data_IF_982542125619
#
_entry.id   IF_982542125619
#
_cell.length_a   1.000
_cell.length_b   1.000
_cell.length_c   1.000
_cell.angle_alpha   90.00
_cell.angle_beta   90.00
_cell.angle_gamma   90.00
#
_symmetry.space_group_name_H-M   'P 1'
#
loop_
_entity.id
_entity.type
_entity.pdbx_description
1 polymer ?
#
# COMPACT_ATOMS: atom_id res chain seq x y z
N UNK A 1 12.69 9.33 -46.87
CA UNK A 1 12.19 9.96 -46.24
C UNK A 1 12.25 9.16 -44.22
N UNK A 2 13.16 9.55 -43.99
CA UNK A 2 12.36 8.69 -42.44
C UNK A 2 11.80 9.71 -41.68
N UNK A 3 10.53 8.51 -41.15
CA UNK A 3 9.71 8.67 -40.15
C UNK A 3 10.12 9.29 -39.24
N UNK A 4 10.03 10.27 -38.93
CA UNK A 4 10.77 10.63 -37.38
C UNK A 4 9.64 10.04 -36.37
N UNK A 5 9.86 9.32 -35.58
CA UNK A 5 9.04 8.43 -34.58
C UNK A 5 8.74 9.70 -33.35
N UNK A 6 8.06 10.40 -33.27
CA UNK A 6 7.25 11.51 -31.80
C UNK A 6 8.07 10.63 -30.79
N UNK A 7 8.91 11.79 -29.94
CA UNK A 7 9.32 10.71 -28.55
C UNK A 7 8.31 11.03 -27.88
N UNK A 8 7.94 10.30 -26.60
CA UNK A 8 7.06 9.48 -26.28
C UNK A 8 5.87 10.74 -25.00
N UNK A 9 4.50 10.71 -25.55
CA UNK A 9 3.61 11.25 -25.13
C UNK A 9 3.72 11.78 -23.42
N UNK A 10 4.31 10.91 -23.10
CA UNK A 10 4.08 11.02 -21.50
C UNK A 10 5.65 11.56 -20.44
N UNK A 11 5.41 12.33 -19.83
CA UNK A 11 6.03 12.92 -18.75
C UNK A 11 6.87 11.78 -17.65
N UNK A 12 8.21 11.43 -17.34
CA UNK A 12 8.70 10.70 -15.98
C UNK A 12 8.11 10.37 -15.26
N UNK A 13 7.31 10.87 -15.03
CA UNK A 13 6.22 10.64 -13.62
C UNK A 13 4.76 9.60 -14.08
N UNK A 14 4.73 9.85 -15.34
CA UNK A 14 4.07 8.84 -15.75
C UNK A 14 4.42 7.54 -16.80
N UNK A 15 6.02 7.33 -16.47
CA UNK A 15 6.70 6.48 -17.50
C UNK A 15 6.55 5.31 -17.61
N UNK A 16 5.82 4.44 -16.90
CA UNK A 16 5.14 2.79 -17.20
C UNK A 16 3.99 3.28 -18.10
N UNK A 17 3.51 4.70 -18.35
CA UNK A 17 2.26 4.32 -19.56
C UNK A 17 3.21 3.93 -20.93
N UNK A 18 4.40 4.36 -20.63
CA UNK A 18 5.50 4.25 -21.75
C UNK A 18 5.23 2.91 -22.54
N UNK A 19 5.09 2.06 -21.94
CA UNK A 19 5.34 0.57 -22.36
C UNK A 19 3.87 -0.10 -22.77
N UNK A 20 2.60 0.85 -22.35
CA UNK A 20 1.12 -0.02 -22.56
C UNK A 20 1.20 -0.72 -23.70
N UNK A 21 1.81 -0.64 -24.85
CA UNK A 21 1.30 -1.13 -26.16
C UNK A 21 2.96 -2.10 -26.56
N UNK A 22 3.68 -2.39 -25.69
CA UNK A 22 5.27 -2.93 -25.77
C UNK A 22 4.50 -4.39 -24.72
N UNK A 23 4.23 -5.34 -25.58
CA UNK A 23 3.45 -6.54 -24.70
C UNK A 23 4.80 -7.46 -24.47
N UNK A 24 5.98 -7.48 -24.39
CA UNK A 24 7.02 -8.01 -23.74
C UNK A 24 7.59 -7.36 -22.66
N UNK A 25 7.65 -6.02 -22.75
CA UNK A 25 8.17 -5.13 -21.51
C UNK A 25 7.11 -5.01 -20.62
N UNK A 26 5.64 -5.33 -20.92
CA UNK A 26 4.51 -5.43 -20.25
C UNK A 26 4.64 -6.45 -19.06
N UNK A 27 4.91 -7.63 -19.93
CA UNK A 27 5.18 -8.96 -19.54
C UNK A 27 6.20 -8.81 -18.40
N UNK A 28 7.52 -8.18 -18.42
CA UNK A 28 8.97 -8.51 -17.98
C UNK A 28 8.24 -7.06 -16.50
N UNK A 29 7.81 -6.30 -16.68
CA UNK A 29 7.54 -5.22 -15.36
C UNK A 29 6.17 -6.04 -14.78
N UNK A 30 5.20 -7.22 -15.06
CA UNK A 30 4.66 -7.77 -14.49
C UNK A 30 5.68 -9.20 -13.10
N UNK A 31 6.18 -9.78 -14.25
CA UNK A 31 7.34 -10.58 -13.61
C UNK A 31 8.34 -9.91 -12.72
N UNK A 32 8.63 -8.98 -12.66
CA UNK A 32 9.56 -8.49 -12.03
C UNK A 32 8.68 -8.06 -10.76
N UNK A 33 7.43 -7.26 -10.64
CA UNK A 33 6.85 -7.10 -9.58
C UNK A 33 6.07 -8.52 -9.04
N UNK A 34 5.93 -9.92 -9.37
CA UNK A 34 5.80 -10.98 -9.11
C UNK A 34 7.27 -11.05 -8.00
N UNK A 35 8.06 -11.15 -8.71
CA UNK A 35 9.62 -11.46 -7.96
C UNK A 35 9.45 -10.36 -6.86
N UNK A 36 9.40 -9.56 -6.67
CA UNK A 36 9.57 -8.57 -5.98
C UNK A 36 8.30 -9.01 -4.32
N UNK A 37 6.95 -9.21 -5.18
CA UNK A 37 6.08 -10.05 -3.89
C UNK A 37 6.51 -11.47 -3.28
N UNK A 38 7.17 -12.35 -3.79
CA UNK A 38 7.92 -13.40 -3.70
C UNK A 38 8.99 -13.18 -2.44
N UNK A 39 10.16 -12.30 -3.25
CA UNK A 39 11.02 -11.77 -2.13
C UNK A 39 11.07 -11.53 -0.73
N UNK A 40 9.79 -10.55 -0.59
CA UNK A 40 9.11 -9.70 0.17
C UNK A 40 8.30 -11.24 1.77
N UNK A 41 7.98 -12.13 0.88
CA UNK A 41 7.48 -12.87 1.71
C UNK A 41 8.14 -13.72 2.23
N UNK A 42 9.33 -14.27 1.35
CA UNK A 42 10.62 -15.08 1.72
C UNK A 42 11.55 -14.29 2.74
N UNK A 43 11.50 -13.17 2.65
CA UNK A 43 13.09 -12.26 3.56
C UNK A 43 11.69 -11.69 4.89
N UNK A 44 10.33 -11.48 4.76
CA UNK A 44 9.98 -10.80 5.87
C UNK A 44 9.22 -12.26 7.01
N UNK A 45 9.39 -12.98 6.26
CA UNK A 45 8.80 -14.67 7.25
C UNK A 45 10.55 -14.87 7.65
N UNK A 46 11.58 -14.87 7.19
CA UNK A 46 12.58 -14.85 8.05
C UNK A 46 12.90 -13.98 9.24
N UNK A 47 12.64 -12.53 8.51
CA UNK A 47 12.72 -11.19 9.69
C UNK A 47 12.00 -11.92 10.63
N UNK A 48 10.58 -12.41 10.58
CA UNK A 48 9.55 -12.60 11.85
C UNK A 48 10.31 -13.66 12.56
N UNK A 49 10.60 -14.64 12.00
CA UNK A 49 10.92 -16.02 12.57
C UNK A 49 12.03 -15.28 13.83
N UNK A 50 13.43 -14.63 12.90
CA UNK A 50 14.42 -14.19 13.76
C UNK A 50 13.67 -13.61 15.27
N UNK A 51 13.05 -12.88 14.88
CA UNK A 51 12.53 -12.63 16.04
C UNK A 51 11.32 -12.36 17.17
N UNK A 52 10.74 -14.03 16.23
CA UNK A 52 9.90 -14.46 17.24
C UNK A 52 9.88 -15.10 18.92
N UNK A 53 9.23 -14.87 19.86
CA UNK A 53 9.72 -15.28 20.62
C UNK A 53 8.46 -16.06 21.42
N UNK A 54 8.67 -17.47 22.13
CA UNK A 54 7.52 -18.30 21.70
C UNK A 54 6.88 -17.87 23.37
N UNK A 55 7.59 -17.43 24.09
CA UNK A 55 7.10 -17.07 25.86
C UNK A 55 6.27 -15.55 25.55
N UNK A 56 5.76 -15.03 24.56
CA UNK A 56 4.78 -13.96 24.30
C UNK A 56 3.55 -14.54 23.26
N UNK A 57 2.60 -13.88 23.11
CA UNK A 57 1.34 -13.96 22.13
C UNK A 57 2.06 -13.58 20.83
N UNK A 58 1.94 -14.51 20.10
CA UNK A 58 2.00 -14.75 18.62
C UNK A 58 1.46 -12.82 18.25
N UNK A 59 0.62 -11.95 18.31
CA UNK A 59 -0.27 -11.10 17.97
C UNK A 59 0.30 -9.81 18.77
N UNK A 60 1.17 -9.89 19.42
CA UNK A 60 1.54 -8.46 20.21
C UNK A 60 2.93 -7.94 19.77
N UNK A 61 3.43 -9.28 19.12
CA UNK A 61 4.99 -9.36 18.51
C UNK A 61 5.21 -8.51 17.11
N UNK A 62 4.14 -7.89 16.60
CA UNK A 62 3.97 -7.14 15.23
C UNK A 62 4.45 -8.32 14.14
N UNK A 63 3.83 -9.84 14.23
CA UNK A 63 4.41 -10.40 13.22
C UNK A 63 2.86 -10.35 12.08
N UNK A 64 2.90 -10.49 10.95
CA UNK A 64 1.93 -10.78 10.22
C UNK A 64 2.30 -12.08 9.41
N UNK A 65 3.28 -12.48 8.93
CA UNK A 65 3.39 -13.52 7.96
C UNK A 65 3.32 -15.27 9.11
N UNK A 66 4.02 -14.90 10.15
CA UNK A 66 3.64 -16.28 10.94
C UNK A 66 2.46 -17.05 11.19
N UNK A 67 1.52 -16.07 12.17
CA UNK A 67 0.46 -16.22 11.77
C UNK A 67 -0.26 -16.72 10.79
N UNK A 68 -0.16 -16.40 9.37
CA UNK A 68 -0.89 -17.18 8.35
C UNK A 68 -0.24 -18.53 7.93
N UNK A 69 0.93 -18.73 8.69
CA UNK A 69 1.59 -20.02 8.25
C UNK A 69 1.29 -20.43 9.60
N UNK A 70 0.69 -20.21 10.24
CA UNK A 70 0.12 -20.82 11.93
C UNK A 70 -1.09 -21.35 11.48
N UNK A 71 -1.96 -20.52 11.26
CA UNK A 71 -3.23 -20.85 10.05
C UNK A 71 -3.92 -22.37 9.41
N UNK A 72 -2.80 -22.17 8.93
CA UNK A 72 -2.50 -23.07 7.99
C UNK A 72 -2.11 -24.55 8.30
N UNK A 73 -1.82 -24.34 9.93
CA UNK A 73 -1.35 -25.57 10.53
C UNK A 73 0.09 -25.98 10.72
N UNK A 74 0.99 -25.06 10.31
CA UNK A 74 2.32 -25.53 9.90
C UNK A 74 2.82 -25.26 11.08
N UNK A 75 3.87 -26.84 11.24
CA UNK A 75 4.59 -26.22 12.72
C UNK A 75 3.58 -25.97 14.02
N UNK A 76 2.61 -25.66 14.30
CA UNK A 76 1.61 -25.57 15.21
C UNK A 76 1.27 -26.87 16.23
N UNK A 77 0.85 -26.79 17.66
CA UNK A 77 0.92 -27.58 18.10
C UNK A 77 -0.50 -27.63 19.09
N UNK A 78 -0.56 -27.98 20.34
CA UNK A 78 -2.20 -27.20 20.98
C UNK A 78 -1.83 -25.94 21.28
N UNK A 79 -2.97 -25.51 21.63
CA UNK A 79 -2.82 -23.98 21.99
C UNK A 79 -2.38 -23.09 21.19
N UNK A 80 -1.91 -22.95 19.70
CA UNK A 80 -1.60 -22.43 18.93
C UNK A 80 0.10 -22.27 19.24
N UNK A 81 0.45 -23.36 19.79
CA UNK A 81 2.40 -22.59 19.72
C UNK A 81 2.62 -22.82 18.75
N UNK A 82 4.24 -22.51 18.72
CA UNK A 82 4.79 -22.95 17.33
C UNK A 82 6.00 -24.15 17.64
N UNK A 83 5.58 -25.19 18.11
CA UNK A 83 6.82 -26.42 18.08
C UNK A 83 7.87 -27.03 17.27
N UNK A 84 7.41 -26.29 15.70
CA UNK A 84 8.18 -26.87 14.99
C UNK A 84 8.54 -25.99 14.02
N UNK A 85 9.60 -24.87 14.08
CA UNK A 85 10.20 -23.80 13.25
C UNK A 85 10.39 -24.23 11.62
N UNK A 86 10.76 -25.01 11.50
CA UNK A 86 11.18 -25.67 10.46
C UNK A 86 10.54 -25.58 8.77
N UNK A 87 8.70 -26.08 9.11
CA UNK A 87 8.17 -25.38 7.93
C UNK A 87 8.43 -23.77 7.71
N UNK A 88 8.11 -23.18 8.61
CA UNK A 88 8.04 -21.56 8.11
C UNK A 88 9.57 -20.83 7.70
N UNK A 89 10.90 -21.86 8.16
CA UNK A 89 11.91 -21.35 7.20
C UNK A 89 12.06 -21.98 5.80
N UNK A 90 11.47 -23.33 5.65
CA UNK A 90 11.41 -23.78 4.37
C UNK A 90 10.47 -23.11 3.59
N UNK A 91 9.38 -22.68 3.70
CA UNK A 91 8.38 -21.74 3.09
C UNK A 91 9.06 -20.60 2.93
N UNK A 92 10.12 -19.53 3.86
CA UNK A 92 10.42 -19.02 3.55
C UNK A 92 11.66 -18.81 2.21
N UNK A 93 12.74 -19.80 2.46
CA UNK A 93 13.33 -20.41 1.65
C UNK A 93 13.00 -20.73 0.42
N UNK A 94 11.61 -21.45 -0.07
CA UNK A 94 10.99 -22.10 -1.46
C UNK A 94 10.64 -20.06 -1.46
N UNK A 95 10.34 -18.81 -1.43
CA UNK A 95 9.36 -18.00 -1.85
C UNK A 95 11.14 -16.99 -2.12
N UNK A 96 12.33 -17.15 -1.64
CA UNK A 96 13.33 -16.27 -2.08
C UNK A 96 13.86 -17.10 -3.36
N UNK A 97 14.30 -18.22 -3.57
CA UNK A 97 14.19 -19.28 -4.40
C UNK A 97 13.17 -18.66 -6.06
N UNK A 98 12.09 -18.61 -5.47
CA UNK A 98 10.75 -18.75 -6.25
C UNK A 98 11.57 -16.53 -6.73
N UNK A 99 11.53 -15.74 -6.13
CA UNK A 99 11.97 -14.77 -6.02
C UNK A 99 12.99 -14.62 -7.19
N UNK A 100 14.24 -14.78 -6.70
CA UNK A 100 15.13 -15.45 -7.83
C UNK A 100 14.84 -16.27 -9.40
N UNK A 101 14.16 -16.56 -8.89
CA UNK A 101 13.71 -17.58 -10.85
C UNK A 101 12.70 -16.34 -11.49
N UNK A 102 11.85 -15.89 -10.75
CA UNK A 102 11.04 -14.76 -11.08
C UNK A 102 11.91 -13.99 -11.96
N UNK A 103 12.73 -13.00 -11.43
CA UNK A 103 13.69 -11.76 -11.18
C UNK A 103 14.65 -12.10 -12.39
N UNK A 104 14.87 -13.53 -12.56
CA UNK A 104 16.40 -13.61 -13.71
C UNK A 104 14.79 -13.88 -14.94
N UNK A 105 13.94 -14.84 -14.82
CA UNK A 105 12.48 -14.62 -16.37
C UNK A 105 12.74 -12.97 -16.87
N UNK A 106 12.39 -12.19 -15.70
CA UNK A 106 12.12 -10.97 -15.97
C UNK A 106 13.41 -9.78 -16.89
N UNK A 107 14.47 -10.18 -16.42
CA UNK A 107 16.01 -9.92 -17.02
C UNK A 107 16.19 -10.85 -18.24
N UNK A 108 15.82 -11.74 -18.06
CA UNK A 108 15.97 -12.63 -19.99
C UNK A 108 14.88 -12.09 -20.71
N UNK A 109 13.78 -12.22 -20.11
CA UNK A 109 12.60 -11.23 -21.46
C UNK A 109 13.40 -10.15 -21.61
N UNK A 110 13.96 -9.37 -20.68
CA UNK A 110 14.23 -8.16 -21.20
C UNK A 110 15.28 -7.79 -22.18
N UNK A 111 16.36 -8.40 -22.04
CA UNK A 111 17.37 -8.66 -22.64
C UNK A 111 17.54 -9.66 -24.32
N UNK A 112 16.77 -10.72 -24.28
CA UNK A 112 16.65 -11.70 -25.28
C UNK A 112 15.40 -11.71 -26.12
N UNK A 113 14.59 -10.58 -25.80
CA UNK A 113 13.31 -10.38 -26.67
C UNK A 113 12.93 -9.12 -26.74
N UNK A 114 12.84 -8.66 -27.73
CA UNK A 114 12.33 -7.05 -28.43
C UNK A 114 11.20 -6.87 -27.10
N UNK A 115 10.56 -5.36 -27.45
CA UNK A 115 10.03 -4.64 -26.33
C UNK A 115 8.56 -5.28 -26.61
N UNK A 116 8.25 -5.26 -27.91
CA UNK A 116 6.83 -6.14 -28.39
C UNK A 116 7.18 -7.64 -28.93
N UNK A 117 6.22 -8.60 -28.38
CA UNK A 117 6.67 -10.07 -29.01
C UNK A 117 6.21 -9.97 -30.80
N UNK A 118 5.37 -8.71 -31.03
CA UNK A 118 5.11 -9.01 -32.34
C UNK A 118 5.63 -9.20 -33.38
N UNK A 119 7.15 -8.81 -33.29
CA UNK A 119 8.48 -8.74 -33.72
C UNK A 119 9.01 -9.87 -33.75
N UNK A 120 8.91 -10.57 -33.25
CA UNK A 120 9.28 -11.79 -33.03
C UNK A 120 8.91 -13.34 -33.79
N UNK A 121 9.88 -14.24 -33.89
CA UNK A 121 8.70 -15.49 -34.89
C UNK A 121 8.03 -16.64 -34.00
N UNK A 122 7.39 -17.43 -34.27
CA UNK A 122 6.73 -18.72 -34.11
C UNK A 122 7.43 -19.09 -33.14
N UNK A 123 7.31 -20.11 -32.37
CA UNK A 123 5.94 -19.84 -31.61
C UNK A 123 6.02 -18.62 -30.43
N UNK A 124 6.80 -17.89 -30.36
CA UNK A 124 6.92 -16.81 -29.16
C UNK A 124 5.64 -15.82 -29.71
N UNK A 125 5.92 -15.33 -30.73
CA UNK A 125 4.41 -14.38 -31.41
C UNK A 125 2.98 -14.74 -30.92
N UNK A 126 2.93 -16.01 -30.36
CA UNK A 126 1.61 -16.29 -30.21
C UNK A 126 1.39 -15.81 -28.18
N UNK A 127 2.22 -15.27 -28.07
CA UNK A 127 1.92 -14.69 -26.46
C UNK A 127 1.97 -13.08 -26.31
N UNK A 128 1.49 -12.51 -28.08
CA UNK A 128 1.22 -11.26 -28.26
C UNK A 128 0.05 -10.86 -28.06
N UNK A 129 -0.40 -9.46 -27.40
CA UNK A 129 -1.31 -9.08 -27.48
C UNK A 129 -1.58 -7.61 -27.73
N UNK A 130 -2.60 -7.29 -27.71
CA UNK A 130 -3.08 -5.95 -28.76
C UNK A 130 -4.63 -5.69 -27.54
N UNK A 131 -4.79 -4.32 -26.83
CA UNK A 131 -5.99 -4.09 -25.94
C UNK A 131 -7.17 -4.12 -26.98
N UNK A 132 -7.26 -3.76 -28.35
CA UNK A 132 -8.53 -4.07 -28.73
C UNK A 132 -8.88 -5.85 -29.42
N UNK A 133 -7.64 -6.87 -29.26
CA UNK A 133 -8.11 -8.27 -29.44
C UNK A 133 -8.93 -8.66 -27.87
N UNK A 134 -9.98 -8.86 -28.37
CA UNK A 134 -11.12 -8.87 -27.18
C UNK A 134 -11.13 -10.53 -26.72
N UNK A 135 -10.98 -11.26 -28.03
CA UNK A 135 -10.26 -12.71 -28.15
C UNK A 135 -9.53 -13.47 -27.05
N UNK A 136 -8.33 -12.39 -27.58
CA UNK A 136 -6.95 -12.74 -26.86
C UNK A 136 -7.06 -12.33 -25.21
N UNK A 137 -7.57 -11.21 -25.34
CA UNK A 137 -7.42 -10.98 -23.49
C UNK A 137 -8.51 -11.74 -23.10
N UNK A 138 -9.91 -12.50 -23.82
CA UNK A 138 -10.51 -13.51 -23.14
C UNK A 138 -9.95 -14.81 -22.56
N UNK A 139 -8.71 -15.07 -23.94
CA UNK A 139 -8.14 -16.43 -24.05
C UNK A 139 -7.18 -16.65 -22.77
N UNK A 140 -5.98 -15.42 -22.30
CA UNK A 140 -5.44 -14.80 -21.12
C UNK A 140 -6.23 -14.74 -19.92
N UNK A 141 -7.44 -14.32 -19.80
CA UNK A 141 -8.30 -14.41 -18.50
C UNK A 141 -8.61 -15.79 -18.38
N UNK A 142 -9.37 -16.62 -19.24
CA UNK A 142 -9.00 -17.70 -18.85
C UNK A 142 -8.17 -18.43 -18.31
N UNK A 143 -6.73 -18.27 -18.44
CA UNK A 143 -5.84 -19.26 -18.24
C UNK A 143 -5.69 -19.11 -16.74
N UNK A 144 -5.74 -17.44 -16.23
CA UNK A 144 -5.31 -17.15 -14.99
C UNK A 144 -6.46 -17.87 -13.85
N UNK A 145 -7.83 -17.67 -14.97
CA UNK A 145 -9.03 -18.40 -13.61
C UNK A 145 -8.68 -19.73 -13.42
N UNK A 146 -7.94 -20.33 -14.70
CA UNK A 146 -7.26 -21.98 -14.12
C UNK A 146 -6.58 -22.10 -13.05
N UNK A 147 -5.35 -20.90 -13.19
CA UNK A 147 -4.34 -21.24 -12.11
C UNK A 147 -5.06 -20.86 -10.93
N UNK A 148 -6.12 -19.61 -10.48
CA UNK A 148 -6.90 -19.53 -9.76
C UNK A 148 -7.47 -20.69 -8.63
N UNK A 149 -8.33 -21.13 -9.91
CA UNK A 149 -8.98 -22.39 -9.11
C UNK A 149 -8.46 -24.02 -8.85
N UNK A 150 -6.96 -23.95 -9.75
CA UNK A 150 -6.03 -24.66 -8.75
C UNK A 150 -5.61 -24.38 -7.58
N UNK A 151 -5.19 -23.13 -7.59
CA UNK A 151 -4.65 -22.37 -5.99
C UNK A 151 -5.58 -22.73 -5.13
N UNK A 152 -6.68 -22.64 -5.26
CA UNK A 152 -7.98 -22.97 -3.90
C UNK A 152 -7.90 -24.17 -4.14
N UNK A 153 -7.77 -25.26 -4.89
CA UNK A 153 -7.51 -26.61 -4.68
C UNK A 153 -6.52 -27.24 -3.73
N UNK A 154 -5.39 -26.59 -3.99
CA UNK A 154 -4.63 -26.49 -2.97
C UNK A 154 -4.35 -26.51 -1.87
N UNK A 155 -5.17 -24.97 -1.41
CA UNK A 155 -5.73 -25.27 0.02
C UNK A 155 -6.69 -26.64 0.30
N UNK A 156 -7.59 -27.24 -0.12
CA UNK A 156 -8.40 -27.87 0.07
C UNK A 156 -7.87 -29.18 0.33
N UNK A 157 -6.58 -29.69 -0.47
CA UNK A 157 -5.72 -30.51 -0.26
C UNK A 157 -5.03 -30.35 0.80
N UNK A 158 -4.45 -29.53 0.84
CA UNK A 158 -3.52 -28.79 2.24
C UNK A 158 -4.65 -29.52 3.35
N UNK A 159 -6.29 -29.21 3.76
CA UNK A 159 -6.54 -29.21 4.49
C UNK A 159 -7.50 -30.39 4.58
N UNK A 160 -7.29 -31.36 3.66
CA UNK A 160 -7.64 -32.99 3.30
C UNK A 160 -6.78 -33.49 4.15
N UNK A 161 -5.75 -33.74 2.90
CA UNK A 161 -4.77 -34.78 3.10
C UNK A 161 -3.27 -34.24 3.97
N UNK A 162 -2.92 -33.25 3.45
CA UNK A 162 -1.66 -32.60 4.26
C UNK A 162 -1.72 -31.36 5.30
N UNK A 163 -2.03 -32.86 6.27
CA UNK A 163 -1.78 -32.52 7.52
C UNK A 163 -2.88 -31.70 8.47
N UNK A 164 -4.13 -30.97 7.63
CA UNK A 164 -4.86 -30.02 8.02
C UNK A 164 -4.98 -28.86 8.14
N UNK A 165 -5.61 -28.07 8.61
CA UNK A 165 -5.90 -26.65 9.18
C UNK A 165 -5.92 -26.13 10.72
N UNK A 166 -5.43 -25.27 11.21
CA UNK A 166 -5.92 -24.94 12.45
C UNK A 166 -7.34 -24.31 12.97
N UNK A 167 -8.01 -25.35 13.94
CA UNK A 167 -9.14 -25.50 13.93
C UNK A 167 -9.15 -24.43 15.52
N UNK A 168 -9.87 -23.23 15.28
CA UNK A 168 -9.64 -22.26 16.63
C UNK A 168 -10.22 -22.99 17.84
N UNK A 169 -11.44 -23.69 17.20
CA UNK A 169 -12.80 -24.28 18.51
C UNK A 169 -11.86 -24.91 19.19
N UNK A 170 -11.00 -26.35 18.45
CA UNK A 170 -10.51 -27.22 19.34
C UNK A 170 -9.22 -26.62 19.71
N UNK A 171 -8.60 -25.52 19.46
CA UNK A 171 -7.34 -25.31 19.32
C UNK A 171 -6.25 -26.43 18.91
N UNK A 172 -6.69 -26.88 18.19
CA UNK A 172 -5.25 -28.15 17.20
C UNK A 172 -5.54 -27.80 15.86
N UNK A 173 -4.48 -28.29 15.16
CA UNK A 173 -4.38 -28.49 13.52
C UNK A 173 -5.03 -29.97 13.69
N UNK A 174 -6.07 -30.04 12.63
CA UNK A 174 -6.98 -31.35 12.50
C UNK A 174 -7.30 -31.12 10.86
N UNK A 175 -7.35 -32.44 10.43
CA UNK A 175 -7.72 -32.75 9.10
C UNK A 175 -9.29 -32.87 8.74
N UNK A 176 -9.33 -32.29 7.67
CA UNK A 176 -11.16 -31.75 7.45
C UNK A 176 -11.39 -33.30 6.37
N UNK A 177 -12.04 -33.83 7.28
CA UNK A 177 -12.27 -35.14 6.44
C UNK A 177 -13.54 -35.18 5.50
N UNK A 178 -14.48 -34.25 5.96
CA UNK A 178 -15.83 -34.27 5.59
C UNK A 178 -15.93 -32.91 5.03
N UNK A 179 -15.66 -31.80 3.66
CA UNK A 179 -16.04 -30.83 4.18
C UNK A 179 -17.43 -30.64 3.41
N UNK A 180 -18.28 -29.32 3.71
CA UNK A 180 -19.28 -28.99 3.25
C UNK A 180 -19.99 -29.02 1.77
N UNK A 181 -20.42 -29.91 1.03
CA UNK A 181 -19.85 -29.56 -0.36
C UNK A 181 -21.86 -29.34 -0.99
N UNK A 182 -22.47 -29.01 0.39
CA UNK A 182 -24.03 -28.46 -0.05
C UNK A 182 -24.48 -26.79 -0.44
N UNK A 183 -24.54 -26.92 -1.84
CA UNK A 183 -24.23 -25.73 -2.57
C UNK A 183 -25.11 -24.70 -1.88
N UNK A 184 -26.60 -25.25 -1.56
CA UNK A 184 -27.61 -24.56 -1.39
C UNK A 184 -27.56 -24.33 0.30
N UNK A 185 -26.92 -24.74 0.86
CA UNK A 185 -26.34 -24.20 2.48
C UNK A 185 -25.25 -23.24 2.39
N UNK A 186 -24.16 -23.31 1.54
CA UNK A 186 -23.01 -22.43 1.49
C UNK A 186 -23.87 -21.18 0.56
N UNK A 187 -24.63 -21.62 -0.43
CA UNK A 187 -25.34 -19.87 -0.70
C UNK A 187 -26.03 -19.31 0.12
N UNK A 188 -25.84 -19.57 1.31
CA UNK A 188 -26.94 -18.92 2.47
C UNK A 188 -25.90 -17.90 3.12
N UNK A 189 -24.39 -18.32 3.01
CA UNK A 189 -23.76 -17.00 3.12
C UNK A 189 -23.68 -15.75 2.21
N UNK A 190 -24.27 -15.77 1.68
CA UNK A 190 -24.35 -14.16 0.25
C UNK A 190 -24.75 -13.23 0.96
N UNK A 191 -25.35 -13.77 2.46
CA UNK A 191 -26.18 -12.56 3.21
C UNK A 191 -25.02 -12.46 4.86
N UNK A 192 -24.25 -13.26 5.18
CA UNK A 192 -23.64 -13.46 6.03
C UNK A 192 -22.29 -13.65 6.04
N UNK A 193 -21.49 -13.12 4.46
CA UNK A 193 -19.85 -13.38 3.43
C UNK A 193 -19.21 -13.79 5.24
N UNK A 194 -19.25 -13.22 6.01
CA UNK A 194 -18.06 -13.46 7.13
C UNK A 194 -18.09 -14.43 8.48
N UNK A 195 -19.35 -14.58 8.31
CA UNK A 195 -19.91 -15.40 9.72
C UNK A 195 -19.38 -16.79 9.59
N UNK A 196 -19.02 -17.65 8.94
CA UNK A 196 -17.61 -18.72 8.66
C UNK A 196 -17.34 -19.35 9.49
N UNK A 197 -17.97 -19.87 10.72
CA UNK A 197 -17.30 -20.40 12.13
C UNK A 197 -16.63 -22.00 12.17
N UNK A 198 -16.94 -22.70 10.92
CA UNK A 198 -16.27 -24.23 10.79
C UNK A 198 -15.50 -24.23 9.83
N UNK A 199 -14.63 -25.08 9.97
CA UNK A 199 -13.75 -25.50 8.74
C UNK A 199 -13.91 -26.17 7.42
N UNK A 200 -15.16 -27.22 7.75
CA UNK A 200 -15.85 -27.50 7.04
C UNK A 200 -16.50 -26.99 5.79
N UNK A 201 -17.19 -25.92 5.98
CA UNK A 201 -17.81 -25.23 5.14
C UNK A 201 -16.87 -23.69 4.79
N UNK A 202 -15.98 -23.92 5.44
CA UNK A 202 -14.44 -23.11 5.19
C UNK A 202 -14.09 -24.20 3.60
N UNK A 203 -13.89 -25.37 4.04
CA UNK A 203 -12.55 -26.24 2.64
C UNK A 203 -13.93 -25.92 1.80
N UNK A 204 -15.52 -26.20 2.27
CA UNK A 204 -15.92 -26.79 1.20
C UNK A 204 -16.44 -26.11 0.29
N UNK A 205 -16.28 -24.30 0.83
CA UNK A 205 -16.42 -22.77 -0.51
C UNK A 205 -15.61 -23.12 -1.11
N UNK A 206 -14.20 -23.21 -0.57
CA UNK A 206 -12.84 -23.64 -1.49
C UNK A 206 -13.22 -24.29 -2.59
N UNK A 207 -13.84 -25.25 -2.44
CA UNK A 207 -14.37 -26.49 -3.46
C UNK A 207 -15.12 -26.17 -4.57
N UNK A 208 -16.13 -25.49 -3.87
CA UNK A 208 -16.92 -24.19 -4.75
C UNK A 208 -16.71 -23.34 -5.75
N UNK A 209 -15.76 -22.38 -5.33
CA UNK A 209 -15.10 -21.62 -5.81
C UNK A 209 -13.95 -22.15 -6.88
N UNK A 210 -13.77 -23.14 -6.64
CA UNK A 210 -12.35 -24.14 -7.38
C UNK A 210 -13.00 -24.29 -8.52
N UNK A 211 -14.06 -25.18 -8.37
CA UNK A 211 -15.16 -25.48 -9.48
C UNK A 211 -15.78 -24.48 -10.35
N UNK A 212 -15.83 -23.10 -9.83
CA UNK A 212 -16.13 -22.07 -10.52
C UNK A 212 -15.37 -21.82 -11.33
N UNK A 213 -13.92 -20.90 -10.60
CA UNK A 213 -13.04 -20.80 -11.39
C UNK A 213 -12.38 -21.90 -12.85
N UNK A 214 -12.42 -22.80 -12.80
CA UNK A 214 -12.10 -23.68 -13.59
C UNK A 214 -13.20 -23.97 -15.07
N UNK A 215 -14.21 -24.18 -14.15
CA UNK A 215 -15.45 -23.97 -15.46
C UNK A 215 -15.14 -22.48 -15.78
N UNK A 216 -15.31 -22.07 -15.02
CA UNK A 216 -15.36 -20.28 -15.85
C UNK A 216 -13.61 -20.05 -17.10
N UNK A 217 -12.81 -20.28 -15.90
CA UNK A 217 -11.18 -20.33 -16.90
C UNK A 217 -11.73 -21.32 -18.10
N UNK A 218 -11.97 -22.13 -18.35
CA UNK A 218 -12.17 -23.37 -19.28
C UNK A 218 -13.41 -22.27 -20.92
N UNK A 219 -14.68 -22.14 -20.08
CA UNK A 219 -15.83 -21.23 -20.87
C UNK A 219 -15.12 -19.81 -21.02
N UNK A 220 -14.11 -18.92 -20.87
CA UNK A 220 -13.43 -18.16 -21.62
C UNK A 220 -12.13 -18.18 -22.23
N UNK A 221 -11.75 -19.93 -21.87
CA UNK A 221 -10.48 -19.84 -23.30
C UNK A 221 -11.44 -20.14 -24.86
N UNK A 222 -12.63 -21.09 -24.45
CA UNK A 222 -13.12 -21.52 -25.59
C UNK A 222 -14.08 -20.35 -26.11
N UNK A 223 -14.80 -19.51 -25.35
CA UNK A 223 -15.63 -18.72 -26.22
C UNK A 223 -15.29 -17.29 -25.77
N UNK A 224 -15.45 -16.38 -26.95
CA UNK A 224 -14.97 -15.14 -27.33
C UNK A 224 -16.08 -14.25 -26.76
N UNK A 225 -15.79 -12.82 -26.15
CA UNK A 225 -16.70 -12.28 -25.73
C UNK A 225 -17.80 -11.86 -26.77
N UNK A 226 -19.23 -11.59 -26.06
CA UNK A 226 -20.55 -11.47 -27.13
C UNK A 226 -20.46 -10.10 -27.04
N UNK A 227 -21.11 -10.17 -28.26
CA UNK A 227 -21.34 -8.71 -28.72
C UNK A 227 -21.87 -8.01 -27.70
N UNK A 228 -22.97 -8.25 -26.74
CA UNK A 228 -23.21 -7.16 -26.01
C UNK A 228 -22.21 -6.50 -24.80
N UNK A 229 -21.74 -7.67 -24.39
CA UNK A 229 -20.13 -7.16 -23.34
C UNK A 229 -19.09 -6.31 -24.04
N UNK A 230 -18.98 -6.39 -25.88
CA UNK A 230 -17.89 -5.62 -26.47
C UNK A 230 -18.81 -4.61 -26.48
N UNK A 231 -19.62 -4.30 -26.66
CA UNK A 231 -20.37 -3.11 -26.61
C UNK A 231 -20.88 -2.22 -25.31
N UNK A 232 -20.33 -3.24 -24.25
CA UNK A 232 -20.38 -2.42 -22.89
C UNK A 232 -19.60 -2.30 -21.98
N UNK A 233 -18.10 -2.70 -21.89
CA UNK A 233 -16.99 -2.73 -21.65
C UNK A 233 -16.15 -1.95 -22.20
N UNK A 234 -15.24 -1.60 -21.77
CA UNK A 234 -13.77 -0.54 -22.65
C UNK A 234 -12.91 -1.57 -22.68
N UNK A 235 -12.41 -1.92 -23.77
CA UNK A 235 -11.21 -2.88 -24.29
C UNK A 235 -10.40 -2.10 -24.63
N UNK A 236 -9.74 -1.46 -23.25
CA UNK A 236 -8.65 -0.63 -23.48
C UNK A 236 -7.46 -0.97 -22.05
N UNK A 237 -6.04 -0.36 -22.10
CA UNK A 237 -5.52 -0.52 -21.28
C UNK A 237 -5.93 -0.18 -19.68
N UNK A 238 -6.19 1.23 -19.81
CA UNK A 238 -6.88 1.95 -18.70
C UNK A 238 -8.00 1.02 -18.42
N UNK A 239 -9.38 0.63 -19.55
CA UNK A 239 -10.36 0.04 -19.24
C UNK A 239 -10.22 -1.13 -18.33
N UNK A 240 -9.45 -2.11 -18.83
CA UNK A 240 -9.30 -3.45 -18.17
C UNK A 240 -8.35 -3.56 -16.87
N UNK A 241 -7.24 -2.62 -16.96
CA UNK A 241 -7.22 -1.73 -15.70
C UNK A 241 -8.08 -1.39 -14.61
N UNK A 242 -8.56 -0.39 -15.07
CA UNK A 242 -9.88 -0.18 -14.06
C UNK A 242 -10.75 -1.03 -13.39
N UNK A 243 -11.45 -2.28 -14.05
CA UNK A 243 -11.67 -2.94 -14.04
C UNK A 243 -11.36 -4.21 -12.76
N UNK A 244 -10.03 -4.28 -13.10
CA UNK A 244 -9.14 -5.31 -11.88
C UNK A 244 -8.50 -3.97 -10.96
N UNK A 245 -8.67 -2.89 -10.61
CA UNK A 245 -8.71 -2.19 -9.68
C UNK A 245 -9.94 -2.24 -8.87
N UNK A 246 -11.37 -1.96 -9.28
CA UNK A 246 -12.19 -2.64 -8.56
C UNK A 246 -11.82 -3.90 -8.01
N UNK A 247 -12.11 -4.41 -8.59
CA UNK A 247 -11.62 -5.93 -8.21
C UNK A 247 -10.93 -6.21 -7.09
N UNK A 248 -9.65 -5.77 -7.29
CA UNK A 248 -8.85 -5.73 -5.80
C UNK A 248 -9.13 -4.77 -4.32
N UNK A 249 -9.95 -3.82 -5.03
CA UNK A 249 -10.57 -3.04 -3.66
C UNK A 249 -11.69 -3.47 -2.91
N UNK A 250 -12.62 -4.37 -3.93
CA UNK A 250 -13.42 -5.07 -3.49
C UNK A 250 -12.98 -6.12 -2.30
N UNK A 251 -12.23 -6.78 -2.71
CA UNK A 251 -10.75 -7.89 -2.19
C UNK A 251 -10.70 -7.55 -1.22
N UNK A 252 -9.90 -6.38 -1.13
CA UNK A 252 -9.17 -5.79 0.01
C UNK A 252 -10.27 -5.63 1.33
N UNK A 253 -11.40 -4.66 1.02
CA UNK A 253 -12.41 -4.15 1.55
C UNK A 253 -12.92 -5.69 2.66
N UNK A 254 -13.25 -6.72 1.51
CA UNK A 254 -13.57 -7.85 1.87
C UNK A 254 -12.37 -8.63 2.83
N UNK A 255 -11.37 -8.67 2.35
CA UNK A 255 -10.26 -9.12 3.74
C UNK A 255 -9.92 -8.30 4.80
N UNK A 256 -10.03 -6.77 4.75
CA UNK A 256 -10.10 -5.98 5.74
C UNK A 256 -11.08 -6.57 6.82
N UNK A 257 -12.47 -6.66 6.01
CA UNK A 257 -13.25 -6.98 7.30
C UNK A 257 -13.47 -8.60 7.76
N UNK A 258 -13.14 -9.56 7.12
CA UNK A 258 -12.62 -10.77 7.35
C UNK A 258 -11.95 -11.33 8.29
N UNK A 259 -10.58 -10.34 8.41
CA UNK A 259 -9.24 -10.28 9.17
C UNK A 259 -9.94 -9.40 10.79
N UNK A 260 -10.73 -8.22 10.75
CA UNK A 260 -11.22 -7.28 11.73
C UNK A 260 -12.33 -8.71 12.55
N UNK A 261 -13.02 -9.57 12.21
CA UNK A 261 -13.99 -9.84 12.46
C UNK A 261 -14.47 -11.16 12.64
N UNK A 262 -13.62 -12.18 11.80
CA UNK A 262 -13.48 -13.75 11.73
C UNK A 262 -12.59 -14.15 12.71
N UNK A 263 -13.24 -15.05 13.25
CA UNK A 263 -12.57 -15.71 14.65
C UNK A 263 -11.52 -17.18 13.97
N UNK A 264 -12.29 -17.70 13.10
CA UNK A 264 -11.96 -19.02 12.67
C UNK A 264 -10.23 -18.97 11.41
N UNK A 265 -10.99 -17.99 10.46
CA UNK A 265 -10.11 -17.99 9.48
C UNK A 265 -8.58 -17.21 9.75
N UNK A 266 -8.48 -15.72 10.91
CA UNK A 266 -8.17 -15.13 12.06
C UNK A 266 -8.44 -15.83 13.56
N UNK A 267 -7.86 -17.04 13.53
CA UNK A 267 -7.32 -17.41 15.60
C UNK A 267 -7.21 -16.22 16.05
N UNK A 268 -8.10 -16.37 17.15
CA UNK A 268 -7.35 -15.34 18.25
C UNK A 268 -5.77 -15.99 18.72
N UNK A 269 -5.83 -17.17 18.86
CA UNK A 269 -4.26 -17.17 19.16
C UNK A 269 -3.46 -16.58 18.56
N UNK A 270 -3.48 -16.38 17.57
CA UNK A 270 -2.07 -15.93 16.66
C UNK A 270 -2.75 -13.93 15.88
N UNK A 271 -3.78 -13.69 15.71
CA UNK A 271 -3.62 -12.22 15.68
C UNK A 271 -4.70 -11.25 16.57
N UNK A 272 -4.88 -12.41 17.73
CA UNK A 272 -5.70 -11.29 18.98
C UNK A 272 -7.02 -11.53 18.88
N UNK A 273 -7.58 -10.63 19.90
CA UNK A 273 -9.10 -10.61 20.10
C UNK A 273 -10.05 -9.78 18.55
N UNK A 274 -10.87 -10.15 18.16
CA UNK A 274 -11.94 -9.54 17.17
C UNK A 274 -11.90 -7.87 17.51
N UNK A 275 -12.16 -7.32 16.66
CA UNK A 275 -11.97 -6.10 16.64
C UNK A 275 -13.40 -5.47 16.72
N UNK A 276 -13.49 -3.87 17.03
CA UNK A 276 -14.10 -2.94 16.61
C UNK A 276 -14.28 -2.20 15.81
N UNK A 277 -15.40 -1.72 14.25
CA UNK A 277 -15.65 -0.57 14.08
C UNK A 277 -15.84 0.73 14.42
N UNK A 278 -14.80 1.73 14.21
CA UNK A 278 -15.26 2.86 14.67
C UNK A 278 -15.24 3.99 13.21
N UNK A 279 -16.59 3.93 12.86
CA UNK A 279 -16.65 5.27 11.70
C UNK A 279 -16.52 6.58 12.66
N UNK A 280 -15.47 7.76 12.38
CA UNK A 280 -15.24 8.55 12.24
C UNK A 280 -14.77 9.45 11.08
N UNK A 281 -13.98 10.34 11.26
CA UNK A 281 -13.00 11.06 10.09
C UNK A 281 -12.91 10.15 9.02
N UNK A 282 -12.15 8.87 9.08
CA UNK A 282 -11.91 7.96 8.15
C UNK A 282 -12.44 6.29 9.22
N UNK A 283 -13.14 5.25 8.79
CA UNK A 283 -13.34 4.36 9.59
C UNK A 283 -12.15 3.29 9.49
N UNK A 284 -11.49 2.95 10.74
CA UNK A 284 -10.65 2.44 11.15
C UNK A 284 -11.16 1.24 12.29
N UNK A 285 -10.39 0.49 12.66
CA UNK A 285 -10.96 -0.83 13.17
C UNK A 285 -9.36 -0.52 14.29
N UNK A 286 -10.05 -1.01 15.81
CA UNK A 286 -9.03 -1.20 17.13
C UNK A 286 -9.72 -1.74 17.76
N UNK A 287 -8.95 -2.24 18.57
CA UNK A 287 -9.10 -3.43 19.54
C UNK A 287 -9.62 -2.77 20.91
N UNK A 288 -11.05 -3.01 21.51
CA UNK A 288 -12.16 -2.51 22.48
C UNK A 288 -11.19 -2.87 23.99
N UNK A 289 -10.44 -3.56 23.89
CA UNK A 289 -9.31 -3.71 25.59
C UNK A 289 -8.44 -2.89 25.58
N UNK A 290 -8.03 -1.88 24.42
CA UNK A 290 -7.55 -0.75 24.51
C UNK A 290 -5.90 -1.02 24.67
N UNK A 291 -5.12 -1.86 24.11
CA UNK A 291 -3.82 -2.57 23.90
C UNK A 291 -2.99 -1.41 23.79
N UNK A 292 -1.85 -1.09 24.71
CA UNK A 292 -1.24 -0.10 24.45
C UNK A 292 -0.03 -0.37 22.95
N UNK A 293 -0.18 -1.90 22.46
CA UNK A 293 0.43 -2.49 21.16
C UNK A 293 -0.70 -2.85 19.91
N UNK A 294 -0.43 -2.39 19.00
CA UNK A 294 -1.21 -2.64 17.88
C UNK A 294 -1.11 -3.87 17.76
N UNK A 295 -1.85 -4.83 17.72
CA UNK A 295 -1.79 -6.40 17.39
C UNK A 295 -1.99 -6.69 15.92
N UNK A 296 -1.29 -8.19 15.56
CA UNK A 296 -1.83 -7.98 14.25
C UNK A 296 -3.11 -7.81 13.34
N UNK A 297 -3.71 -8.17 14.47
CA UNK A 297 -5.17 -8.15 13.10
C UNK A 297 -5.55 -6.49 13.05
N UNK A 298 -4.87 -6.10 14.13
CA UNK A 298 -5.49 -4.16 13.53
C UNK A 298 -4.56 -3.87 12.54
N UNK A 299 -3.17 -4.56 12.78
CA UNK A 299 -2.67 -3.56 11.42
C UNK A 299 -3.22 -3.96 10.33
N UNK A 300 -3.22 -5.52 10.26
CA UNK A 300 -3.46 -6.16 8.72
C UNK A 300 -5.16 -5.06 8.26
N UNK A 301 -6.29 -5.63 9.52
CA UNK A 301 -7.38 -4.83 9.00
C UNK A 301 -7.51 -3.47 8.92
N UNK A 302 -6.95 -2.85 9.13
CA UNK A 302 -6.49 -1.19 8.67
C UNK A 302 -5.41 -1.04 7.60
N UNK A 303 -4.39 -1.92 7.14
CA UNK A 303 -3.57 -1.50 6.39
C UNK A 303 -4.56 -1.81 4.92
N UNK A 304 -4.94 -3.09 4.95
CA UNK A 304 -6.00 -3.32 3.67
C UNK A 304 -6.83 -2.45 3.53
N UNK A 305 -7.75 -2.17 5.00
CA UNK A 305 -8.78 -1.02 4.53
C UNK A 305 -8.38 -0.15 3.90
N UNK A 306 -7.34 1.08 4.04
CA UNK A 306 -6.72 1.99 3.63
C UNK A 306 -6.05 1.85 1.89
N UNK A 307 -5.61 0.57 1.66
CA UNK A 307 -5.24 0.20 0.58
C UNK A 307 -6.13 -0.10 -0.37
N UNK A 308 -7.25 -0.89 -0.01
CA UNK A 308 -8.63 -0.92 -0.83
C UNK A 308 -9.11 0.26 -1.14
N UNK A 309 -9.46 1.73 -0.59
CA UNK A 309 -9.91 2.48 -0.45
C UNK A 309 -8.71 3.52 -1.72
N UNK A 310 -7.82 3.31 -1.37
CA UNK A 310 -6.75 3.94 -2.84
C UNK A 310 -6.50 3.09 -4.07
N UNK A 311 -6.88 1.84 -3.72
CA UNK A 311 -7.23 1.33 -5.28
C UNK A 311 -8.43 1.55 -5.77
N UNK A 312 -9.38 1.70 -4.99
CA UNK A 312 -10.57 2.29 -5.48
C UNK A 312 -10.43 3.47 -6.41
N UNK A 313 -9.88 4.60 -5.76
CA UNK A 313 -9.64 5.64 -6.35
C UNK A 313 -8.86 5.57 -7.64
N UNK A 314 -7.72 4.67 -7.43
CA UNK A 314 -7.38 4.45 -8.86
C UNK A 314 -7.96 3.98 -10.01
N UNK A 315 -9.11 3.17 -9.76
CA UNK A 315 -9.64 2.06 -10.72
C UNK A 315 -10.60 3.26 -10.83
N UNK A 316 -11.08 4.47 -10.10
CA UNK A 316 -11.77 5.65 -10.81
C UNK A 316 -11.26 6.63 -11.38
N UNK A 317 -10.27 6.50 -11.22
CA UNK A 317 -9.09 7.14 -11.89
C UNK A 317 -8.78 7.10 -13.48
N UNK A 318 -8.45 5.66 -13.83
CA UNK A 318 -8.58 4.96 -14.76
C UNK A 318 -9.58 4.51 -15.53
N UNK A 319 -10.66 4.55 -14.99
CA UNK A 319 -12.19 4.49 -15.69
C UNK A 319 -12.58 5.30 -16.24
N UNK A 320 -12.30 6.49 -15.44
CA UNK A 320 -12.77 8.23 -16.45
C UNK A 320 -11.56 8.38 -17.40
N UNK A 321 -10.21 8.17 -17.21
CA UNK A 321 -9.48 8.36 -18.70
C UNK A 321 -9.89 7.37 -19.80
N UNK A 322 -10.56 6.28 -19.30
CA UNK A 322 -10.77 5.31 -20.76
C UNK A 322 -12.22 5.57 -21.02
N UNK A 323 -13.23 6.38 -20.25
CA UNK A 323 -13.92 6.99 -21.13
C UNK A 323 -13.68 8.24 -21.93
N UNK A 324 -12.64 8.77 -21.81
CA UNK A 324 -12.21 9.87 -22.64
C UNK A 324 -12.15 11.29 -21.35
N UNK A 325 -11.61 11.40 -20.25
CA UNK A 325 -11.71 12.45 -19.48
C UNK A 325 -10.31 12.93 -19.61
N UNK A 326 -9.96 13.99 -20.27
CA UNK A 326 -8.95 15.17 -20.19
C UNK A 326 -8.66 15.63 -19.25
N UNK A 327 -7.76 15.00 -18.22
CA UNK A 327 -7.68 15.90 -17.01
C UNK A 327 -7.00 17.26 -17.33
N UNK A 328 -5.80 17.64 -18.27
CA UNK A 328 -5.33 18.71 -18.11
C UNK A 328 -6.16 19.93 -19.32
N UNK A 329 -7.02 19.73 -19.78
CA UNK A 329 -8.43 20.38 -19.99
C UNK A 329 -9.23 20.94 -18.43
N UNK A 330 -9.33 19.98 -17.58
CA UNK A 330 -9.49 20.30 -16.25
C UNK A 330 -9.36 21.06 -15.17
N UNK A 331 -7.44 20.96 -15.25
CA UNK A 331 -6.78 21.78 -14.23
C UNK A 331 -6.33 23.49 -15.11
N UNK A 332 -6.38 23.11 -16.57
CA UNK A 332 -6.75 24.27 -17.61
C UNK A 332 -7.84 25.43 -16.78
N UNK A 333 -8.68 24.43 -17.05
CA UNK A 333 -10.34 25.05 -16.55
C UNK A 333 -10.48 25.65 -14.87
N UNK A 334 -9.48 24.95 -14.04
CA UNK A 334 -9.59 25.28 -12.31
C UNK A 334 -8.63 26.29 -12.94
N UNK A 335 -7.85 26.15 -13.52
CA UNK A 335 -6.23 27.92 -13.51
C UNK A 335 -7.09 29.07 -13.71
N UNK A 336 -8.18 28.80 -15.02
CA UNK A 336 -8.99 29.77 -15.46
C UNK A 336 -9.54 30.44 -14.42
N UNK A 337 -10.35 29.81 -14.02
CA UNK A 337 -11.07 30.07 -12.47
C UNK A 337 -10.48 30.79 -11.67
N UNK A 338 -9.27 30.18 -10.85
CA UNK A 338 -8.62 31.17 -9.83
C UNK A 338 -8.37 31.86 -10.67
N UNK A 339 -7.83 32.01 -11.93
CA UNK A 339 -7.38 33.43 -12.32
C UNK A 339 -8.31 34.35 -12.58
N UNK A 340 -9.75 33.80 -12.64
CA UNK A 340 -10.73 34.85 -12.60
C UNK A 340 -11.15 35.11 -11.54
N UNK A 341 -11.10 34.38 -10.50
CA UNK A 341 -11.35 35.15 -9.23
C UNK A 341 -10.47 36.18 -8.19
N UNK A 342 -9.27 36.38 -9.14
CA UNK A 342 -8.35 37.12 -9.01
C UNK A 342 -7.99 38.09 -9.50
N UNK A 343 -8.72 38.54 -10.17
CA UNK A 343 -9.35 40.09 -11.07
C UNK A 343 -10.42 40.49 -10.50
N UNK A 344 -9.91 41.63 -10.12
CA UNK A 344 -10.18 42.48 -9.34
C UNK A 344 -11.62 43.16 -10.47
N UNK A 345 -13.05 43.24 -10.71
CA UNK A 345 -14.12 43.56 -11.44
C UNK A 345 -14.45 44.64 -10.98
N UNK A 346 -12.90 45.90 -11.30
CA UNK A 346 -13.51 46.98 -10.91
C UNK A 346 -12.92 47.88 -12.61
N UNK A 347 -14.26 47.68 -13.69
CA UNK A 347 -13.88 48.56 -14.29
C UNK A 347 -14.66 50.56 -13.76
N UNK A 348 -12.99 51.06 -13.60
CA UNK A 348 -13.20 52.41 -13.44
C UNK A 348 -13.53 52.93 -14.93
N UNK A 349 -14.82 53.25 -15.23
CA UNK A 349 -14.29 54.57 -16.69
C UNK A 349 -13.91 55.95 -16.29
N UNK A 350 -13.52 56.72 -16.45
CA UNK A 350 -12.76 57.81 -16.40
C UNK A 350 -13.98 59.08 -17.39
N UNK A 351 -14.90 59.36 -16.05
CA UNK A 351 -15.60 60.63 -16.24
C UNK A 351 -14.36 61.73 -17.03
N UNK A 352 -14.60 62.08 -17.41
CA UNK A 352 -14.28 63.20 -18.53
C UNK A 352 -13.92 64.65 -17.37
N UNK A 353 -13.73 65.30 -16.59
CA UNK A 353 -14.15 66.70 -15.62
C UNK A 353 -13.57 67.29 -16.71
N UNK A 354 -14.41 68.20 -17.19
CA UNK A 354 -14.41 69.67 -17.94
C UNK A 354 -14.41 70.65 -17.17
N UNK A 355 -13.13 71.84 -16.97
CA UNK A 355 -12.94 72.43 -16.21
C UNK A 355 -13.65 73.09 -14.50
N UNK A 356 -12.81 73.36 -13.70
CA UNK A 356 -12.92 73.87 -12.32
C UNK A 356 -11.68 74.48 -12.01
N UNK A 357 -11.09 75.90 -12.62
CA UNK A 357 -9.85 76.41 -12.79
C UNK A 357 -10.23 76.55 -10.92
N UNK A 358 -9.15 76.23 -10.25
CA UNK A 358 -8.70 77.32 -8.50
C UNK A 358 -7.20 77.53 -8.81
N UNK A 359 -7.41 78.98 -8.53
CA UNK A 359 -5.74 79.70 -8.39
C UNK A 359 -5.40 79.45 -7.15
N UNK A 360 -3.99 79.37 -7.17
CA UNK A 360 -3.27 79.35 -5.51
C UNK A 360 -3.36 80.12 -4.86
N UNK A 361 -3.92 79.71 -3.93
CA UNK A 361 -4.03 80.52 -2.38
C UNK A 361 -2.87 79.85 -1.61
N UNK A 362 -1.98 80.65 -1.45
CA UNK A 362 -0.75 80.44 -0.33
C UNK A 362 -1.72 80.34 0.88
N UNK A 363 -1.64 79.58 1.83
CA UNK A 363 -1.81 79.30 3.21
C UNK A 363 -0.60 78.31 3.68
N UNK A 364 -0.01 78.93 5.36
CA UNK A 364 1.15 78.58 5.84
C UNK A 364 0.01 77.36 6.48
N UNK A 365 1.13 76.72 6.82
CA UNK A 365 0.71 74.76 7.12
C UNK A 365 0.73 74.76 8.47
N UNK A 366 -0.43 74.17 9.45
CA UNK A 366 -0.37 73.15 10.46
C UNK A 366 0.12 71.87 10.56
N UNK A 367 0.87 71.29 10.78
CA UNK A 367 1.37 70.36 11.08
C UNK A 367 0.48 68.37 10.87
N UNK A 368 0.66 67.83 10.03
CA UNK A 368 0.78 66.38 10.33
C UNK A 368 1.97 65.45 10.45
N UNK A 369 1.62 64.60 11.35
CA UNK A 369 2.46 64.05 12.09
C UNK A 369 2.81 63.36 11.20
N UNK A 370 4.50 62.66 11.55
CA UNK A 370 4.92 61.93 10.22
C UNK A 370 4.70 60.57 10.64
N UNK A 371 4.36 59.37 9.71
CA UNK A 371 4.17 58.05 9.63
C UNK A 371 2.81 57.53 9.33
N UNK A 372 2.79 57.02 8.56
CA UNK A 372 3.63 55.64 7.40
C UNK A 372 2.61 55.37 6.20
N UNK A 373 3.31 55.81 5.00
CA UNK A 373 3.08 55.13 3.79
C UNK A 373 2.70 53.92 3.62
N UNK A 374 1.61 53.42 4.22
CA UNK A 374 1.36 51.79 3.56
C UNK A 374 1.28 51.85 2.22
N UNK A 375 2.44 51.29 2.01
CA UNK A 375 3.45 50.81 0.48
C UNK A 375 2.37 49.03 0.53
N UNK A 376 1.00 48.76 0.18
CA UNK A 376 0.77 47.50 0.02
C UNK A 376 1.72 46.88 -1.16
N UNK A 377 2.17 45.83 -0.94
CA UNK A 377 3.14 45.26 -1.98
C UNK A 377 4.72 45.52 -2.02
N UNK A 378 5.71 45.20 -0.99
CA UNK A 378 6.59 44.67 -0.64
C UNK A 378 6.85 43.21 -1.53
N UNK A 379 8.03 43.50 -2.91
CA UNK A 379 8.67 42.14 -3.11
C UNK A 379 9.23 41.31 -2.42
N UNK A 380 9.37 40.04 -2.72
CA UNK A 380 9.78 39.13 -1.40
C UNK A 380 11.08 39.61 -1.84
N UNK A 381 12.11 39.95 -0.18
CA UNK A 381 13.31 40.23 0.13
C UNK A 381 13.75 39.08 0.74
N UNK A 382 14.77 38.04 0.54
CA UNK A 382 15.24 37.27 0.68
C UNK A 382 14.79 36.00 1.87
N UNK A 383 15.49 35.28 2.61
CA UNK A 383 15.10 34.52 3.42
C UNK A 383 15.43 35.00 4.52
N UNK A 384 14.50 35.47 5.45
CA UNK A 384 14.32 35.94 7.38
C UNK A 384 14.21 34.72 8.02
N UNK A 385 15.03 34.63 9.27
CA UNK A 385 15.02 34.05 9.89
C UNK A 385 13.58 33.64 11.23
N UNK A 386 13.05 33.24 11.44
CA UNK A 386 11.50 32.84 11.86
C UNK A 386 11.61 34.38 12.97
N UNK A 387 10.66 34.72 13.39
CA UNK A 387 10.55 36.19 14.51
C UNK A 387 10.19 35.62 15.64
N UNK A 388 11.26 35.48 16.87
CA UNK A 388 10.55 35.31 18.53
C UNK A 388 9.65 36.45 18.72
N UNK A 389 8.80 35.92 19.97
CA UNK A 389 8.12 36.87 20.53
C UNK A 389 8.16 36.25 22.12
N UNK A 390 8.32 37.41 22.99
CA UNK A 390 8.09 36.85 23.93
C UNK A 390 7.10 37.21 25.17
N UNK A 391 6.48 35.69 25.36
CA UNK A 391 5.31 36.01 26.29
C UNK A 391 5.86 35.40 27.59
N UNK A 392 5.35 36.08 28.91
CA UNK A 392 5.75 35.56 30.24
C UNK A 392 7.14 35.20 30.60
N UNK A 393 8.06 36.23 29.59
CA UNK A 393 9.89 36.16 29.85
C UNK A 393 10.24 34.63 29.06
N UNK A 394 9.85 34.02 28.42
CA UNK A 394 10.23 32.87 27.24
C UNK A 394 10.11 33.26 25.86
N UNK A 395 10.67 33.05 25.07
CA UNK A 395 10.75 33.29 23.87
C UNK A 395 10.01 31.99 22.76
N UNK A 396 8.92 32.33 22.20
CA UNK A 396 8.47 30.93 21.49
C UNK A 396 8.40 31.68 19.78
N UNK A 397 8.72 30.83 19.04
CA UNK A 397 7.94 30.78 17.59
C UNK A 397 6.98 30.27 17.45
N UNK A 398 6.40 31.17 16.59
CA UNK A 398 4.92 31.26 16.30
C UNK A 398 4.18 29.77 15.28
N UNK A 399 5.37 29.22 15.13
CA UNK A 399 4.70 27.78 14.22
C UNK A 399 5.99 26.89 14.47
N UNK A 400 5.98 26.51 16.03
CA UNK A 400 6.93 25.00 15.80
C UNK A 400 5.27 24.15 15.54
N UNK A 401 5.00 23.37 14.43
CA UNK A 401 4.75 21.82 14.93
C UNK A 401 5.36 20.72 15.31
N UNK A 402 5.49 21.01 16.92
CA UNK A 402 6.69 20.04 17.74
C UNK A 402 6.18 18.74 17.10
N UNK A 403 6.41 18.29 15.99
CA UNK A 403 6.36 16.62 16.13
C UNK A 403 7.13 16.20 16.97
N UNK A 404 6.55 15.58 17.46
CA UNK A 404 7.56 14.57 18.51
C UNK A 404 7.32 13.36 17.52
N UNK A 405 9.04 13.40 17.45
CA UNK A 405 9.12 11.85 17.07
C UNK A 405 9.55 10.97 18.47
N UNK A 406 8.16 10.34 18.44
CA UNK A 406 8.06 8.97 18.97
C UNK A 406 8.53 8.19 18.09
N UNK A 407 9.47 7.62 18.06
CA UNK A 407 10.32 6.61 17.48
C UNK A 407 9.44 5.31 18.01
N UNK A 408 8.12 5.02 16.49
CA UNK A 408 7.10 3.83 16.84
C UNK A 408 8.22 2.92 16.39
N UNK A 409 8.84 2.77 16.68
CA UNK A 409 9.77 1.16 16.51
C UNK A 409 8.62 0.27 16.08
N UNK A 410 9.28 0.18 14.58
CA UNK A 410 7.99 -1.02 13.67
C UNK A 410 7.71 -2.15 14.16
N UNK A 411 8.79 -2.70 15.15
CA UNK A 411 9.32 -3.69 15.53
C UNK A 411 9.59 -3.62 17.08
N UNK A 412 9.32 -3.39 18.08
CA UNK A 412 9.54 -3.37 19.28
C UNK A 412 10.16 -4.65 19.95
N UNK A 413 11.64 -5.31 20.46
CA UNK A 413 11.54 -6.32 21.25
C UNK A 413 10.80 -6.49 22.57
N UNK A 414 10.22 -7.96 22.34
CA UNK A 414 9.21 -8.15 24.00
C UNK A 414 10.18 -7.69 25.18
N UNK A 415 9.33 -6.68 26.13
CA UNK A 415 9.71 -6.08 26.72
C UNK A 415 9.68 -6.89 27.76
N UNK A 416 10.78 -7.74 28.71
CA UNK A 416 11.08 -8.96 29.62
C UNK A 416 10.43 -8.40 31.11
N UNK A 417 8.89 -8.73 31.12
CA UNK A 417 8.45 -8.11 32.57
C UNK A 417 9.02 -8.69 33.70
N UNK A 418 9.64 -8.46 34.31
CA UNK A 418 10.68 -8.96 35.12
C UNK A 418 11.47 -8.58 36.13
N UNK A 419 11.66 -7.30 36.35
CA UNK A 419 12.72 -6.55 37.36
C UNK A 419 12.19 -5.31 37.86
N UNK A 420 11.39 -5.41 39.30
CA UNK A 420 10.55 -4.59 40.10
C UNK A 420 11.99 -3.15 40.06
N UNK A 421 11.51 -2.21 39.66
CA UNK A 421 12.86 -1.05 40.36
C UNK A 421 12.01 -0.26 40.99
N UNK A 422 12.30 -0.43 42.17
CA UNK A 422 11.89 0.62 43.42
C UNK A 422 11.68 1.73 42.85
N UNK A 423 11.18 2.58 43.60
CA UNK A 423 10.65 4.26 43.24
C UNK A 423 11.90 4.65 44.26
N UNK A 424 12.59 5.88 43.72
CA UNK A 424 13.23 6.72 44.36
C UNK A 424 13.54 8.31 43.70
N UNK A 425 11.89 9.07 44.73
CA UNK A 425 12.00 10.39 44.36
C UNK A 425 13.28 11.15 44.63
N UNK A 426 13.63 12.35 43.89
CA UNK A 426 14.46 13.50 43.95
C UNK A 426 15.03 14.10 43.32
N UNK A 427 15.07 15.08 42.69
CA UNK A 427 16.23 16.15 42.47
C UNK A 427 16.37 16.37 40.92
N UNK A 428 16.46 17.63 40.56
CA UNK A 428 16.27 18.34 39.28
C UNK A 428 18.03 18.23 39.23
N UNK A 429 18.50 18.77 38.18
CA UNK A 429 19.86 19.40 37.65
C UNK A 429 20.79 18.91 36.47
N UNK A 430 20.39 19.64 35.78
CA UNK A 430 20.83 20.49 34.27
C UNK A 430 21.29 18.98 33.10
N UNK A 431 21.31 19.00 31.68
CA UNK A 431 21.77 18.65 30.80
C UNK A 431 23.49 17.84 30.50
N UNK A 432 24.18 16.85 30.73
CA UNK A 432 25.16 16.40 29.80
C UNK A 432 25.60 16.39 28.78
N UNK A 433 26.83 16.86 28.20
CA UNK A 433 27.56 17.53 27.68
C UNK A 433 27.84 16.28 26.38
N UNK A 434 27.73 17.00 25.12
CA UNK A 434 28.02 16.20 24.37
C UNK A 434 29.93 15.33 24.55
N UNK A 435 29.86 14.39 24.28
CA UNK A 435 31.70 14.24 24.22
C UNK A 435 32.21 14.66 23.04
N UNK A 436 33.53 15.45 23.26
CA UNK A 436 34.28 16.18 22.02
C UNK A 436 35.31 14.74 22.16
N UNK A 437 35.43 14.35 20.59
CA UNK A 437 36.34 13.79 20.20
C UNK A 437 37.84 14.22 20.64
N UNK A 438 38.90 13.37 21.17
CA UNK A 438 39.97 14.04 21.90
C UNK A 438 41.25 12.73 21.05
N UNK A 439 41.82 13.51 19.68
CA UNK A 439 42.63 13.06 19.11
C UNK A 439 43.79 13.15 20.21
N UNK A 440 44.31 11.42 20.00
CA UNK A 440 45.84 11.03 20.91
C UNK A 440 46.92 12.26 20.61
N UNK A 441 47.55 12.73 21.05
CA UNK A 441 49.19 13.25 20.82
C UNK A 441 50.19 12.63 20.09
N UNK A 442 50.99 12.87 19.19
CA UNK A 442 51.93 12.80 18.77
C UNK A 442 53.35 12.39 19.32
N UNK A 443 54.24 11.47 19.47
CA UNK A 443 55.03 11.33 20.36
C UNK A 443 55.99 11.99 19.40
N UNK A 444 56.93 12.96 19.98
CA UNK A 444 58.00 13.99 19.46
C UNK A 444 59.36 13.40 19.10
N UNK A 445 59.86 13.50 17.90
CA UNK A 445 61.58 13.04 17.54
C UNK A 445 62.25 13.66 17.65
N UNK A 446 63.62 12.99 17.70
CA UNK A 446 65.15 14.16 17.66
C UNK A 446 65.25 14.22 19.34
N UNK A 447 66.61 14.00 19.95
CA UNK A 447 67.77 13.93 19.89
C UNK A 447 68.64 12.54 19.92
N UNK A 448 69.79 12.48 19.00
CA UNK A 448 70.57 11.51 18.57
C UNK A 448 72.43 12.18 19.59
N UNK A 449 73.35 11.23 19.61
CA UNK A 449 74.61 11.44 19.26
C UNK A 449 75.19 10.03 19.61
N UNK A 450 76.12 9.75 18.60
CA UNK A 450 77.52 8.55 18.98
C UNK A 450 77.15 7.25 18.96
N UNK A 451 78.12 6.15 17.85
CA UNK A 451 79.32 6.44 17.42
C UNK A 451 79.10 5.91 15.51
#
# INVERSE_FOLDING_TARGET
MKKTQTPPLYPWWAGNARFIDQSNTFIVAHAAQGALIMLWAGVFTLFELAKYNPAAPMYDQGLILLPHLAALGLGVGNGGQIVEPFPYLAVAGFHLVAAGVLAWGAWFHREKLPASLEMTAPPVVKFHFRWDDEAKLGLILGHHLLMLGLGALLLVAKAMWFGGLYDATLEQVRVVSQPNVDVFALWEYRTHLFDVNNLEDLVGGHIIVAVLLLLGGTWHILVPPFGWVKNRFLFSGDGILSYSLFGIALAGFAASYYCGFNTLAYPVAFYGPALELKSQFAPYYFDPAGAEIYSARVWLANAHFYLAFFFLQGGLWHFQRAMGLDVSRMFRSWQEELQAVYQPQFQCEPQALLEVVYEPRLVPAPAIAPGETEAMYEPVQGWHAPSLRVINGVKNTLYQAVYHWRPVVFYEPAQVSGLRQERAMGGFYAPAAKPSQQRPPRPQRWYGVGN
#
